data_IF_879373661551
#
_entry.id   IF_879373661551
#
_cell.length_a   1.000
_cell.length_b   1.000
_cell.length_c   1.000
_cell.angle_alpha   90.00
_cell.angle_beta   90.00
_cell.angle_gamma   90.00
#
_symmetry.space_group_name_H-M   'P 1'
#
loop_
_entity.id
_entity.type
_entity.pdbx_description
1 polymer ?
#
# COMPACT_ATOMS: atom_id res chain seq x y z
N UNK A 1 31.67 -2.31 -25.32
CA UNK A 1 31.26 -1.80 -24.21
C UNK A 1 30.81 -3.17 -23.39
N UNK A 2 31.54 -2.77 -22.14
CA UNK A 2 31.02 -4.13 -21.28
C UNK A 2 29.74 -3.95 -20.91
N UNK A 3 29.01 -5.47 -20.91
CA UNK A 3 27.78 -5.39 -20.58
C UNK A 3 27.36 -5.19 -18.90
N UNK A 4 26.27 -4.64 -18.51
CA UNK A 4 26.42 -4.48 -16.90
C UNK A 4 26.32 -5.73 -15.99
N UNK A 5 25.98 -6.92 -16.50
CA UNK A 5 25.97 -7.93 -15.80
C UNK A 5 26.59 -9.25 -16.52
N UNK A 6 27.38 -9.88 -15.60
CA UNK A 6 28.53 -11.02 -16.13
C UNK A 6 27.79 -12.18 -15.46
N UNK A 7 26.49 -12.62 -14.68
CA UNK A 7 26.35 -13.44 -13.96
C UNK A 7 25.09 -13.54 -14.70
N UNK A 8 24.55 -14.38 -15.79
CA UNK A 8 22.95 -14.65 -15.77
C UNK A 8 21.55 -14.17 -14.60
N UNK A 9 21.92 -14.72 -13.86
CA UNK A 9 21.01 -14.50 -12.75
C UNK A 9 20.81 -13.54 -12.08
N UNK A 10 21.90 -12.78 -12.52
CA UNK A 10 21.64 -10.83 -11.91
C UNK A 10 20.90 -10.45 -12.56
N UNK A 11 20.92 -10.73 -14.32
CA UNK A 11 20.71 -9.82 -15.41
C UNK A 11 18.93 -10.45 -15.40
N UNK A 12 18.80 -11.91 -15.12
CA UNK A 12 17.37 -12.38 -14.96
C UNK A 12 16.29 -11.69 -13.58
N UNK A 13 17.17 -11.33 -12.22
CA UNK A 13 16.35 -10.73 -11.16
C UNK A 13 16.06 -8.89 -11.78
N UNK A 14 17.24 -8.16 -12.61
CA UNK A 14 17.34 -7.28 -12.75
C UNK A 14 15.93 -6.83 -13.78
N UNK A 15 15.98 -7.69 -14.90
CA UNK A 15 14.57 -8.13 -15.65
C UNK A 15 13.50 -8.26 -15.17
N UNK A 16 13.16 -9.32 -14.28
CA UNK A 16 12.09 -9.24 -13.47
C UNK A 16 11.32 -8.44 -12.75
N UNK A 17 12.77 -6.99 -12.22
CA UNK A 17 12.17 -6.27 -11.23
C UNK A 17 11.15 -5.29 -12.36
N UNK A 18 12.24 -5.18 -13.43
CA UNK A 18 11.52 -4.22 -14.38
C UNK A 18 9.87 -4.84 -15.24
N UNK A 19 10.19 -5.97 -15.30
CA UNK A 19 8.54 -6.47 -16.08
C UNK A 19 7.16 -6.66 -14.78
N UNK A 20 7.57 -7.11 -13.58
CA UNK A 20 6.57 -7.52 -12.55
C UNK A 20 6.48 -6.60 -11.55
N UNK A 21 7.74 -5.64 -11.05
CA UNK A 21 7.94 -5.33 -9.55
C UNK A 21 7.79 -3.51 -9.70
N UNK A 22 7.84 -3.28 -10.60
CA UNK A 22 8.17 -1.74 -10.83
C UNK A 22 6.97 -1.06 -11.11
N UNK A 23 6.30 -1.39 -11.77
CA UNK A 23 4.81 -1.04 -12.25
C UNK A 23 3.85 -1.15 -10.35
N UNK A 24 4.50 -1.64 -9.74
CA UNK A 24 3.90 -1.89 -8.43
C UNK A 24 3.82 -0.49 -7.72
N UNK A 25 5.40 -0.39 -7.58
CA UNK A 25 5.73 0.57 -6.89
C UNK A 25 5.19 2.28 -8.01
N UNK A 26 5.13 2.28 -9.10
CA UNK A 26 4.79 3.45 -9.56
C UNK A 26 3.43 3.67 -9.92
N UNK A 27 2.53 3.00 -9.28
CA UNK A 27 0.84 3.50 -9.38
C UNK A 27 0.04 4.75 -9.36
N UNK A 28 0.85 5.21 -8.35
CA UNK A 28 0.71 7.05 -8.40
C UNK A 28 1.44 7.75 -9.10
N UNK A 29 2.33 7.04 -10.08
CA UNK A 29 3.45 8.42 -10.73
C UNK A 29 3.39 7.99 -12.45
N UNK A 30 3.13 9.10 -12.82
CA UNK A 30 2.94 9.47 -14.30
C UNK A 30 4.41 9.04 -15.19
N UNK A 31 5.40 9.22 -14.59
CA UNK A 31 6.95 9.38 -14.47
C UNK A 31 7.57 7.58 -14.76
N UNK A 32 6.48 6.76 -14.15
CA UNK A 32 7.38 5.55 -13.55
C UNK A 32 8.49 5.31 -13.00
N UNK A 33 9.15 6.58 -12.53
CA UNK A 33 10.59 6.54 -11.78
C UNK A 33 11.01 4.84 -11.55
N UNK A 34 10.24 3.89 -10.74
CA UNK A 34 10.68 3.18 -10.35
C UNK A 34 11.03 1.93 -11.51
N UNK A 35 10.31 2.33 -12.73
CA UNK A 35 10.32 1.55 -13.60
C UNK A 35 11.50 1.90 -14.66
N UNK A 36 11.51 3.15 -15.19
CA UNK A 36 12.16 4.07 -15.96
C UNK A 36 13.40 4.29 -15.10
N UNK A 37 13.81 5.22 -14.15
CA UNK A 37 15.03 6.23 -13.81
C UNK A 37 15.93 4.70 -12.35
N UNK A 38 15.60 4.78 -11.43
CA UNK A 38 15.90 3.34 -11.09
C UNK A 38 16.43 2.73 -11.55
N UNK A 39 16.24 1.80 -12.73
CA UNK A 39 17.19 0.61 -13.48
C UNK A 39 18.86 1.13 -13.86
N UNK A 40 18.09 2.30 -14.41
CA UNK A 40 19.69 3.36 -15.28
C UNK A 40 20.23 3.73 -13.92
N UNK A 41 19.90 4.31 -12.81
CA UNK A 41 20.60 4.90 -11.45
C UNK A 41 21.23 3.28 -10.74
N UNK A 42 20.77 2.14 -10.78
CA UNK A 42 21.08 0.89 -9.84
C UNK A 42 22.43 0.35 -10.46
N UNK A 43 22.53 0.82 -11.76
CA UNK A 43 23.99 0.37 -12.43
C UNK A 43 25.10 1.14 -11.79
N UNK A 44 25.06 2.73 -11.63
CA UNK A 44 25.84 3.22 -10.68
C UNK A 44 26.00 3.18 -9.21
N UNK A 45 25.03 2.78 -8.76
CA UNK A 45 24.35 2.93 -7.29
C UNK A 45 24.59 1.09 -6.66
N UNK A 46 25.75 0.99 -6.17
CA UNK A 46 25.39 -0.19 -5.54
C UNK A 46 24.52 -0.69 -4.64
N UNK A 47 23.94 0.35 -3.49
CA UNK A 47 23.28 0.40 -2.67
C UNK A 47 21.60 -0.31 -3.49
N UNK A 48 21.37 0.54 -4.54
CA UNK A 48 20.11 0.34 -5.32
C UNK A 48 20.17 -0.91 -5.79
N UNK A 49 21.20 -1.24 -6.61
CA UNK A 49 20.97 -2.22 -7.20
C UNK A 49 20.98 -3.19 -6.50
N UNK A 50 21.51 -3.49 -4.69
CA UNK A 50 21.54 -4.97 -4.28
C UNK A 50 20.17 -4.34 -3.69
N UNK A 51 19.18 -3.48 -3.50
CA UNK A 51 17.85 -3.52 -2.82
C UNK A 51 16.99 -4.20 -3.73
N UNK A 52 17.13 -3.79 -5.16
CA UNK A 52 16.66 -4.25 -6.40
C UNK A 52 16.85 -5.54 -6.45
N UNK A 53 17.55 -6.02 -6.75
CA UNK A 53 18.37 -7.75 -6.69
C UNK A 53 17.59 -8.44 -5.44
N UNK A 54 17.68 -8.43 -3.79
CA UNK A 54 17.10 -8.70 -3.25
C UNK A 54 15.39 -8.67 -3.40
N UNK A 55 15.08 -7.63 -3.87
CA UNK A 55 13.03 -7.44 -3.69
C UNK A 55 13.11 -8.62 -5.18
N UNK A 56 13.49 -8.72 -6.17
CA UNK A 56 13.46 -9.18 -7.28
C UNK A 56 13.35 -10.95 -6.89
N UNK A 57 14.39 -11.16 -6.30
CA UNK A 57 15.15 -12.61 -5.89
C UNK A 57 14.19 -13.32 -5.03
N UNK A 58 13.98 -12.69 -3.72
CA UNK A 58 12.96 -12.83 -2.69
C UNK A 58 11.80 -13.20 -3.82
N UNK A 59 11.10 -12.15 -4.58
CA UNK A 59 9.49 -12.33 -5.20
C UNK A 59 9.72 -13.91 -6.08
N UNK A 60 10.76 -13.73 -6.95
CA UNK A 60 11.07 -14.74 -7.71
C UNK A 60 11.02 -16.58 -7.26
N UNK A 61 11.55 -16.06 -5.76
CA UNK A 61 12.07 -17.73 -5.11
C UNK A 61 10.59 -17.42 -4.18
N UNK A 62 9.60 -17.05 -3.56
CA UNK A 62 8.18 -17.26 -3.64
C UNK A 62 7.38 -17.80 -4.49
N UNK A 63 6.95 -16.74 -5.70
CA UNK A 63 6.63 -17.44 -6.73
C UNK A 63 6.77 -18.01 -8.35
N UNK A 64 7.89 -18.58 -7.63
CA UNK A 64 8.40 -19.78 -9.05
C UNK A 64 9.14 -20.83 -7.55
N UNK A 65 8.57 -20.96 -6.73
CA UNK A 65 8.90 -21.91 -5.75
C UNK A 65 10.97 -22.60 -6.22
N UNK A 66 12.09 -21.23 -6.32
CA UNK A 66 13.25 -22.08 -6.33
C UNK A 66 14.05 -21.32 -5.12
N UNK A 67 14.48 -22.47 -4.35
CA UNK A 67 15.40 -22.27 -2.90
C UNK A 67 16.40 -21.51 -3.22
N UNK A 68 16.97 -21.58 -4.68
CA UNK A 68 18.40 -21.03 -4.93
C UNK A 68 18.32 -19.16 -4.71
N UNK A 69 16.79 -18.99 -5.08
CA UNK A 69 16.43 -17.21 -5.24
C UNK A 69 16.28 -17.04 -3.97
N UNK A 70 16.42 -17.66 -2.90
CA UNK A 70 16.18 -17.42 -2.01
C UNK A 70 17.50 -17.05 -1.52
N UNK A 71 18.25 -17.84 -0.97
CA UNK A 71 19.35 -17.52 -0.76
C UNK A 71 20.38 -16.35 -1.08
N UNK A 72 20.14 -16.24 -2.69
CA UNK A 72 20.77 -15.05 -3.53
C UNK A 72 20.33 -14.03 -2.95
N UNK A 73 19.15 -13.52 -3.00
CA UNK A 73 18.45 -12.45 -2.39
C UNK A 73 18.49 -12.38 -1.18
N UNK A 74 19.07 -13.15 0.16
CA UNK A 74 19.51 -12.69 1.52
C UNK A 74 20.55 -12.16 1.51
N UNK A 75 21.66 -12.64 0.76
CA UNK A 75 22.95 -11.92 0.51
C UNK A 75 22.55 -10.71 -0.43
N UNK A 76 21.91 -10.15 -1.03
CA UNK A 76 21.82 -8.75 -1.46
C UNK A 76 21.01 -7.88 -1.03
N UNK A 77 20.45 -8.56 0.21
CA UNK A 77 20.08 -8.14 1.25
C UNK A 77 20.75 -7.60 2.27
N UNK A 78 21.28 -8.57 2.55
CA UNK A 78 22.63 -8.20 3.52
C UNK A 78 23.68 -7.21 3.52
N UNK A 79 23.88 -7.16 2.15
CA UNK A 79 25.00 -6.07 1.60
C UNK A 79 24.23 -4.88 1.09
N UNK A 80 23.48 -4.59 0.89
CA UNK A 80 22.46 -3.83 0.81
C UNK A 80 22.12 -2.61 2.61
N UNK A 81 22.21 -3.81 3.71
CA UNK A 81 22.10 -2.85 4.68
C UNK A 81 23.30 -3.28 5.21
N UNK A 82 23.95 -3.46 5.18
CA UNK A 82 25.67 -3.48 5.29
C UNK A 82 26.43 -1.95 5.05
N UNK A 83 26.01 -1.74 3.86
CA UNK A 83 26.43 -1.01 2.78
C UNK A 83 25.72 0.73 3.61
N UNK A 84 24.32 0.25 3.99
CA UNK A 84 23.21 1.63 4.56
C UNK A 84 24.00 2.01 5.79
N UNK A 85 23.80 1.25 6.28
CA UNK A 85 23.75 1.40 8.60
C UNK A 85 25.10 2.56 8.41
N UNK A 86 26.22 2.13 7.79
CA UNK A 86 27.47 3.29 8.02
C UNK A 86 26.97 5.20 7.51
N UNK A 87 25.92 5.01 6.44
CA UNK A 87 25.71 6.38 5.89
C UNK A 87 24.06 6.83 6.34
N UNK A 88 24.13 6.16 7.27
CA UNK A 88 22.65 6.77 8.34
C UNK A 88 23.15 7.87 9.62
N UNK A 89 24.54 7.79 9.82
CA UNK A 89 25.11 9.03 9.92
C UNK A 89 25.49 10.31 9.50
N UNK A 90 25.45 9.87 8.26
CA UNK A 90 25.87 11.63 7.39
C UNK A 90 24.24 12.12 6.87
N UNK A 91 24.22 13.42 6.83
CA UNK A 91 23.32 14.04 6.82
C UNK A 91 22.04 14.23 5.14
N UNK A 92 23.89 14.10 4.61
CA UNK A 92 23.52 14.30 3.20
C UNK A 92 23.43 13.32 2.52
N UNK A 93 23.54 12.02 2.73
CA UNK A 93 23.32 10.80 2.40
C UNK A 93 21.63 10.72 2.55
N UNK A 94 21.59 10.55 3.81
CA UNK A 94 20.11 10.57 4.22
C UNK A 94 18.94 11.07 3.67
N UNK A 95 19.67 12.85 2.83
CA UNK A 95 18.55 13.59 2.26
C UNK A 95 19.14 13.39 0.36
N UNK A 96 19.31 11.73 0.32
CA UNK A 96 19.48 11.42 -1.22
C UNK A 96 18.25 10.51 -1.85
N UNK A 97 17.74 10.69 -2.86
CA UNK A 97 16.68 10.62 -3.25
C UNK A 97 16.81 8.92 -3.74
N UNK A 98 17.77 8.75 -4.28
CA UNK A 98 18.23 7.10 -4.73
C UNK A 98 18.82 6.33 -3.57
N UNK A 99 19.07 6.94 -2.34
CA UNK A 99 19.13 5.70 -1.26
C UNK A 99 17.82 5.78 -0.59
N UNK A 100 16.83 6.78 -0.49
CA UNK A 100 15.58 6.70 -0.52
C UNK A 100 14.72 5.46 -0.85
N UNK A 101 15.20 5.90 -2.40
CA UNK A 101 14.32 4.71 -3.18
C UNK A 101 14.79 3.30 -2.78
N UNK A 102 15.75 3.14 -2.78
CA UNK A 102 16.61 1.71 -2.01
C UNK A 102 15.85 0.93 -0.82
N UNK A 103 15.93 2.37 -0.16
CA UNK A 103 15.56 1.79 1.24
C UNK A 103 14.19 1.81 1.19
N UNK A 104 12.73 1.95 0.39
CA UNK A 104 11.73 1.69 0.58
C UNK A 104 11.36 0.52 -0.74
N UNK A 105 12.77 -0.03 -1.54
CA UNK A 105 12.54 -1.20 -2.14
C UNK A 105 13.03 -2.57 -0.92
N UNK A 106 13.97 -2.07 -0.31
CA UNK A 106 14.26 -2.92 1.05
C UNK A 106 13.35 -3.42 1.72
N UNK A 107 12.57 -2.36 1.79
CA UNK A 107 10.97 -2.21 2.62
C UNK A 107 10.21 -3.08 2.23
N UNK A 108 10.25 -3.04 1.02
CA UNK A 108 9.10 -3.73 0.27
C UNK A 108 9.42 -5.75 -0.36
N UNK A 109 11.19 -5.88 0.34
CA UNK A 109 11.94 -7.03 0.21
C UNK A 109 11.42 -7.58 2.15
N UNK A 110 11.35 -6.85 2.77
CA UNK A 110 11.24 -7.30 4.12
C UNK A 110 9.55 -7.25 4.44
N UNK A 111 8.95 -6.86 3.99
CA UNK A 111 7.34 -6.91 3.43
C UNK A 111 6.83 -8.27 3.14
N UNK A 112 7.74 -9.02 1.85
CA UNK A 112 7.32 -9.78 1.28
C UNK A 112 8.61 -11.26 1.86
N UNK A 113 9.15 -11.06 3.06
CA UNK A 113 10.33 -12.17 3.40
C UNK A 113 9.44 -12.79 4.54
N UNK A 114 8.40 -12.00 5.12
CA UNK A 114 7.93 -12.60 6.42
C UNK A 114 6.89 -13.94 6.03
N UNK A 115 7.28 -14.78 6.93
CA UNK A 115 6.31 -16.18 6.71
C UNK A 115 4.85 -16.14 7.60
N UNK A 116 4.59 -14.83 8.51
CA UNK A 116 3.52 -14.44 9.43
C UNK A 116 3.66 -13.22 9.39
N UNK A 117 2.07 -12.65 8.64
CA UNK A 117 1.95 -11.21 8.64
C UNK A 117 2.38 -10.43 9.82
N UNK A 118 3.25 -9.56 10.47
CA UNK A 118 3.41 -8.87 11.59
C UNK A 118 4.10 -9.33 12.42
N UNK A 119 5.01 -10.69 12.30
CA UNK A 119 6.17 -11.27 13.50
C UNK A 119 6.96 -10.50 12.74
N UNK A 120 7.78 -9.93 14.03
CA UNK A 120 9.09 -9.55 13.69
C UNK A 120 9.48 -8.06 13.08
N UNK A 121 8.98 -7.55 12.14
CA UNK A 121 8.89 -6.13 11.63
C UNK A 121 9.61 -5.35 12.08
N UNK A 122 9.72 -5.11 13.77
CA UNK A 122 9.74 -3.45 14.13
C UNK A 122 11.61 -3.40 14.22
N UNK A 123 12.43 -4.35 13.85
CA UNK A 123 13.92 -4.03 13.75
C UNK A 123 14.35 -3.76 13.15
N UNK A 124 13.82 -3.74 11.42
CA UNK A 124 14.74 -3.22 10.22
C UNK A 124 13.77 -1.81 9.54
N UNK A 125 12.47 -1.95 9.62
CA UNK A 125 11.93 -1.30 9.07
C UNK A 125 11.95 0.63 9.44
N UNK A 126 12.40 0.62 10.60
CA UNK A 126 12.28 1.94 11.33
C UNK A 126 13.23 2.97 10.54
N UNK A 127 14.24 2.03 9.74
CA UNK A 127 15.49 2.71 8.84
C UNK A 127 14.37 3.82 7.81
N UNK A 128 13.56 3.41 7.34
CA UNK A 128 13.00 4.17 5.83
C UNK A 128 12.32 5.59 6.47
N UNK A 129 11.51 5.63 7.74
CA UNK A 129 11.11 7.08 8.29
C UNK A 129 11.98 7.88 8.50
N UNK A 130 13.11 7.56 8.70
CA UNK A 130 14.74 8.92 9.11
C UNK A 130 14.87 8.86 7.38
N UNK A 131 15.03 8.29 6.54
CA UNK A 131 14.80 8.84 4.95
C UNK A 131 14.06 9.99 4.42
N UNK A 132 12.50 9.32 4.63
CA UNK A 132 11.43 9.82 4.45
C UNK A 132 11.72 11.67 5.25
N UNK A 133 10.99 11.37 6.31
CA UNK A 133 11.48 12.51 7.21
C UNK A 133 12.62 13.72 6.95
N UNK A 134 14.15 13.41 6.12
CA UNK A 134 15.05 13.87 5.88
C UNK A 134 14.88 14.90 4.48
N UNK A 135 14.21 13.57 3.81
CA UNK A 135 13.95 14.88 2.41
C UNK A 135 12.40 16.07 2.37
N UNK A 136 12.05 15.59 3.92
CA UNK A 136 11.29 17.17 4.29
C UNK A 136 12.35 18.70 5.12
N UNK A 137 13.50 17.81 5.80
CA UNK A 137 14.39 19.34 6.26
C UNK A 137 15.26 19.70 4.83
N UNK A 138 15.41 18.94 3.74
CA UNK A 138 16.21 18.98 2.65
C UNK A 138 15.71 19.93 1.73
N UNK A 139 14.30 19.71 1.30
CA UNK A 139 13.59 20.18 0.42
C UNK A 139 13.40 19.37 -0.77
N UNK A 140 13.78 18.29 -0.65
CA UNK A 140 14.60 17.87 -1.91
C UNK A 140 12.87 17.03 -2.71
N UNK A 141 12.09 17.71 -3.31
CA UNK A 141 10.68 17.55 -3.95
C UNK A 141 11.02 17.16 -5.81
N UNK A 142 9.73 16.44 -5.93
CA UNK A 142 9.91 15.90 -6.93
C UNK A 142 10.64 14.80 -7.66
N UNK A 143 10.94 14.17 -8.74
CA UNK A 143 11.16 12.95 -9.56
C UNK A 143 11.48 11.88 -8.75
N UNK A 144 12.42 10.82 -8.32
CA UNK A 144 12.25 9.67 -7.75
C UNK A 144 12.79 9.53 -6.08
N UNK A 145 12.53 10.83 -5.44
CA UNK A 145 12.12 11.04 -4.47
C UNK A 145 11.05 11.13 -3.92
N UNK A 146 10.25 11.79 -4.53
CA UNK A 146 8.32 12.09 -4.67
C UNK A 146 7.85 10.58 -4.83
N UNK A 147 8.31 9.52 -6.33
CA UNK A 147 7.84 8.77 -5.70
C UNK A 147 7.73 7.83 -4.75
N UNK A 148 9.26 7.74 -4.94
CA UNK A 148 9.46 6.96 -3.25
C UNK A 148 8.80 7.58 -2.08
N UNK A 149 8.57 8.51 -2.06
CA UNK A 149 7.78 8.85 -0.77
C UNK A 149 6.16 8.33 -0.76
N UNK A 150 5.41 8.14 -1.91
CA UNK A 150 4.03 8.20 -1.53
C UNK A 150 4.36 6.45 -1.71
N UNK A 151 5.09 5.76 -2.24
CA UNK A 151 5.47 4.14 -1.72
C UNK A 151 5.41 4.31 -0.23
N UNK A 152 6.39 5.17 0.20
CA UNK A 152 6.59 4.60 1.59
C UNK A 152 5.11 5.39 2.30
N UNK A 153 4.62 6.28 2.27
CA UNK A 153 3.15 6.80 2.78
C UNK A 153 2.54 5.37 3.15
N UNK A 154 2.63 4.48 1.82
CA UNK A 154 0.99 3.50 1.30
C UNK A 154 1.67 2.28 2.06
N UNK A 155 2.96 1.83 2.19
CA UNK A 155 3.90 0.95 3.45
C UNK A 155 3.76 1.12 4.35
N UNK A 156 3.69 2.40 4.73
CA UNK A 156 3.10 2.75 6.24
C UNK A 156 2.13 2.97 6.56
N UNK A 157 0.73 2.81 6.30
CA UNK A 157 -0.43 2.93 6.20
C UNK A 157 -0.82 0.91 6.41
N UNK A 158 -0.47 0.35 5.50
CA UNK A 158 -0.16 -1.16 5.75
C UNK A 158 0.10 -1.61 6.75
N UNK A 159 1.27 -1.02 7.02
CA UNK A 159 1.78 -1.34 8.73
C UNK A 159 0.98 -1.24 9.54
N UNK A 160 0.57 0.13 9.73
CA UNK A 160 -0.05 0.64 10.89
C UNK A 160 -1.44 0.13 10.93
N UNK A 161 -1.75 -0.32 9.95
CA UNK A 161 -2.88 -1.07 9.70
C UNK A 161 -2.85 -2.92 10.72
N UNK A 162 -2.07 -3.21 10.03
CA UNK A 162 -1.51 -4.62 10.47
C UNK A 162 -1.22 -4.78 11.79
N UNK A 163 -0.26 -3.74 12.32
CA UNK A 163 0.54 -4.06 13.96
C UNK A 163 -0.42 -2.84 14.60
N UNK A 164 -1.66 -2.47 14.39
CA UNK A 164 -2.13 -1.92 14.86
C UNK A 164 -1.25 -0.75 15.74
N UNK A 165 -0.51 -0.56 15.38
CA UNK A 165 0.47 1.35 15.79
C UNK A 165 0.38 2.33 14.74
N UNK A 166 0.72 3.65 15.80
CA UNK A 166 0.43 4.64 14.82
C UNK A 166 1.24 4.76 13.05
N UNK A 167 1.34 5.30 12.93
CA UNK A 167 2.19 5.81 11.36
C UNK A 167 3.66 6.35 11.82
N UNK A 168 4.44 5.97 11.45
CA UNK A 168 5.66 6.16 11.52
C UNK A 168 6.09 7.52 10.52
N UNK A 169 5.59 7.90 9.38
CA UNK A 169 5.58 9.00 8.54
C UNK A 169 4.58 9.88 9.74
N UNK A 170 5.54 11.20 10.04
CA UNK A 170 4.90 12.38 10.62
C UNK A 170 4.39 13.03 10.04
N UNK A 171 2.91 13.45 9.92
CA UNK A 171 1.61 14.35 9.42
C UNK A 171 1.89 15.73 9.11
N UNK A 172 2.95 15.77 10.67
CA UNK A 172 3.08 17.54 10.61
C UNK A 172 3.91 18.12 9.84
N UNK A 173 4.24 19.55 9.54
CA UNK A 173 4.90 20.10 8.84
C UNK A 173 4.76 20.33 7.63
N UNK A 174 4.21 18.72 6.70
CA UNK A 174 4.09 18.35 5.32
C UNK A 174 3.04 19.40 4.82
N UNK A 175 1.83 20.49 4.99
CA UNK A 175 1.18 20.95 4.31
C UNK A 175 2.00 22.20 4.41
N UNK A 176 2.84 22.71 5.63
CA UNK A 176 3.47 23.82 5.55
C UNK A 176 5.05 23.90 4.58
N UNK A 177 5.56 22.69 4.58
CA UNK A 177 6.66 22.13 3.70
C UNK A 177 7.06 21.47 2.72
N UNK A 178 6.00 21.29 1.83
CA UNK A 178 5.56 20.83 0.82
C UNK A 178 5.52 21.30 -0.62
N UNK A 179 6.09 20.90 -1.49
CA UNK A 179 5.87 21.29 -2.58
C UNK A 179 4.72 20.32 -3.30
N UNK A 180 4.09 19.32 -2.51
CA UNK A 180 3.17 18.64 -2.77
C UNK A 180 1.93 19.62 -3.07
N UNK A 181 0.50 19.57 -3.45
CA UNK A 181 -0.78 19.77 -3.81
C UNK A 181 -1.78 18.96 -2.59
N UNK A 182 -1.84 19.25 -1.61
CA UNK A 182 -3.14 18.65 -0.90
C UNK A 182 -4.40 19.56 -1.09
N UNK A 183 -4.47 19.90 -1.56
CA UNK A 183 -5.35 21.10 -1.82
C UNK A 183 -6.77 20.46 -2.41
N UNK A 184 -7.29 20.83 -3.03
CA UNK A 184 -9.09 20.87 -3.95
C UNK A 184 -9.07 20.66 -5.42
N UNK A 185 -7.55 22.13 -5.85
CA UNK A 185 -7.74 22.67 -6.72
C UNK A 185 -7.67 21.52 -7.85
N UNK A 186 -8.11 22.28 -9.29
CA UNK A 186 -8.04 20.72 -10.09
C UNK A 186 -6.32 20.78 -10.78
N UNK A 187 -5.54 19.83 -11.01
CA UNK A 187 -4.25 19.05 -10.73
C UNK A 187 -4.40 17.61 -11.70
N UNK A 188 -3.25 17.15 -11.50
CA UNK A 188 -3.26 15.95 -12.78
C UNK A 188 -3.53 14.53 -11.93
N UNK A 189 -4.14 13.59 -12.56
CA UNK A 189 -4.66 12.46 -11.78
C UNK A 189 -3.81 11.72 -10.83
N UNK A 190 -2.82 11.84 -10.67
CA UNK A 190 -1.48 11.20 -9.95
C UNK A 190 -1.54 12.17 -8.97
N UNK A 191 -1.79 13.21 -8.65
CA UNK A 191 -1.85 13.93 -7.54
C UNK A 191 -2.81 13.98 -6.90
N UNK A 192 -4.38 13.87 -7.38
CA UNK A 192 -5.41 13.14 -7.20
C UNK A 192 -5.51 11.63 -6.21
N UNK A 193 -5.11 11.24 -6.40
CA UNK A 193 -4.89 9.99 -6.37
C UNK A 193 -3.85 9.50 -5.03
N UNK A 194 -2.79 10.65 -4.92
CA UNK A 194 -1.89 10.55 -3.77
C UNK A 194 -2.80 11.60 -2.78
N UNK A 195 -3.69 12.41 -2.62
CA UNK A 195 -4.57 13.50 -2.09
C UNK A 195 -5.31 12.01 -1.42
N UNK A 196 -6.08 11.51 -1.92
CA UNK A 196 -6.79 10.15 -1.15
C UNK A 196 -5.58 9.25 -0.50
N UNK A 197 -4.62 8.74 -1.07
CA UNK A 197 -3.77 8.37 -0.01
C UNK A 197 -3.82 8.93 1.14
N UNK A 198 -2.87 10.25 1.02
CA UNK A 198 -3.09 11.23 2.28
C UNK A 198 -3.85 11.07 3.14
N UNK A 199 -5.24 11.35 2.91
CA UNK A 199 -6.47 11.71 3.91
C UNK A 199 -6.96 10.02 4.35
N UNK A 200 -6.23 8.89 3.54
CA UNK A 200 -6.57 7.83 4.50
C UNK A 200 -5.10 7.66 5.40
N UNK A 201 -4.04 8.41 5.67
CA UNK A 201 -3.03 8.70 6.14
C UNK A 201 -3.58 8.97 7.86
N UNK A 202 -3.97 10.29 7.19
CA UNK A 202 -4.60 11.17 8.49
C UNK A 202 -5.86 10.67 9.11
N UNK A 203 -6.58 9.60 8.79
CA UNK A 203 -7.24 8.42 9.22
C UNK A 203 -6.88 7.19 10.13
N UNK A 204 -5.61 7.36 9.41
CA UNK A 204 -5.34 6.18 10.24
C UNK A 204 -4.35 6.38 11.02
N UNK A 205 -3.81 7.54 11.51
CA UNK A 205 -3.30 8.32 12.56
C UNK A 205 -3.80 8.66 13.29
N UNK A 206 -5.46 9.34 13.24
CA UNK A 206 -5.84 9.34 14.58
C UNK A 206 -6.73 8.02 15.04
N UNK A 207 -6.73 6.87 14.28
CA UNK A 207 -7.50 6.04 14.47
C UNK A 207 -6.38 5.01 15.23
N UNK A 208 -4.92 5.02 15.65
CA UNK A 208 -4.30 4.42 16.43
C UNK A 208 -3.41 5.79 17.04
N UNK A 209 -3.97 7.00 17.15
CA UNK A 209 -3.62 7.98 17.57
C UNK A 209 -4.16 8.64 18.54
N UNK A 210 -4.36 9.93 18.76
CA UNK A 210 -5.47 10.78 19.30
C UNK A 210 -6.70 10.92 19.07
N UNK A 211 -7.93 9.99 19.23
CA UNK A 211 -8.98 9.56 18.72
C UNK A 211 -10.18 10.73 19.56
N UNK A 212 -9.65 11.95 18.78
CA UNK A 212 -10.86 13.47 18.94
C UNK A 212 -12.01 13.37 18.15
N UNK A 213 -13.15 13.76 18.40
CA UNK A 213 -14.08 14.27 17.22
C UNK A 213 -14.06 14.79 16.17
N UNK A 214 -13.37 15.94 16.55
CA UNK A 214 -12.88 17.33 15.40
C UNK A 214 -11.87 16.42 14.32
N UNK A 215 -11.15 15.34 14.76
CA UNK A 215 -10.20 15.06 13.81
C UNK A 215 -11.18 14.03 12.80
N UNK A 216 -12.10 13.37 13.25
CA UNK A 216 -13.17 12.90 12.64
C UNK A 216 -13.94 13.30 11.38
N UNK A 217 -14.33 14.43 11.93
CA UNK A 217 -15.24 15.48 11.11
C UNK A 217 -14.32 15.74 10.02
N UNK A 218 -13.34 16.81 10.48
CA UNK A 218 -12.77 17.00 9.63
C UNK A 218 -12.32 16.25 8.67
N UNK A 219 -11.65 14.79 8.69
CA UNK A 219 -11.22 13.87 8.10
C UNK A 219 -12.44 13.39 7.32
N UNK A 220 -13.85 13.36 7.47
CA UNK A 220 -15.03 13.02 6.67
C UNK A 220 -15.41 14.30 5.59
N UNK A 221 -15.97 15.16 6.00
CA UNK A 221 -15.32 16.06 5.46
C UNK A 221 -14.61 16.48 4.12
N UNK A 222 -13.20 16.01 4.57
CA UNK A 222 -12.13 16.20 3.72
C UNK A 222 -12.40 14.75 2.81
N UNK A 223 -12.64 13.49 2.59
CA UNK A 223 -13.27 12.58 1.28
C UNK A 223 -14.05 12.88 1.04
N UNK A 224 -15.18 13.31 1.74
CA UNK A 224 -16.48 14.04 0.63
C UNK A 224 -16.42 15.26 -0.15
N UNK A 225 -14.80 16.13 0.28
CA UNK A 225 -14.74 16.99 -0.70
C UNK A 225 -13.72 16.25 -1.85
N UNK A 226 -13.02 15.66 -1.64
CA UNK A 226 -12.47 14.56 -2.58
C UNK A 226 -13.82 14.10 -3.86
N UNK A 227 -14.18 13.58 -3.19
CA UNK A 227 -15.36 12.73 -4.01
C UNK A 227 -16.14 13.55 -5.14
N UNK A 228 -16.63 15.07 -4.74
CA UNK A 228 -17.33 15.85 -5.28
C UNK A 228 -16.04 16.64 -5.93
N UNK A 229 -15.06 16.93 -5.54
CA UNK A 229 -13.80 17.47 -6.13
C UNK A 229 -13.23 16.78 -7.74
N UNK A 230 -13.10 15.84 -7.66
CA UNK A 230 -12.22 14.82 -8.28
C UNK A 230 -12.58 14.62 -9.49
N UNK A 231 -11.65 14.88 -10.57
CA UNK A 231 -11.88 14.84 -12.19
C UNK A 231 -12.72 13.39 -12.55
N UNK A 232 -13.39 13.82 -13.71
CA UNK A 232 -14.55 12.69 -13.96
C UNK A 232 -13.25 11.29 -14.77
N UNK A 233 -12.50 11.65 -14.70
CA UNK A 233 -11.10 10.11 -15.07
C UNK A 233 -11.40 9.46 -14.38
N UNK A 234 -11.49 9.67 -13.13
CA UNK A 234 -11.91 8.49 -11.80
C UNK A 234 -13.36 7.91 -11.58
N UNK A 235 -14.07 8.39 -12.41
CA UNK A 235 -15.35 7.66 -12.58
C UNK A 235 -15.18 6.15 -13.24
N UNK A 236 -15.75 5.07 -12.89
CA UNK A 236 -15.73 3.98 -13.47
C UNK A 236 -16.42 3.78 -15.33
N UNK A 237 -15.28 3.15 -16.02
CA UNK A 237 -15.42 2.73 -17.69
C UNK A 237 -16.54 2.16 -17.08
N UNK A 238 -17.05 0.93 -16.10
CA UNK A 238 -17.72 -0.18 -15.70
C UNK A 238 -18.57 -0.02 -14.61
N UNK A 239 -19.86 0.06 -14.26
CA UNK A 239 -20.28 0.03 -13.26
C UNK A 239 -21.03 -1.71 -12.96
N UNK A 240 -21.13 -2.47 -12.81
CA UNK A 240 -22.07 -3.83 -12.08
C UNK A 240 -22.58 -4.15 -10.82
N UNK A 241 -23.14 -3.97 -10.74
CA UNK A 241 -23.63 -4.17 -8.75
C UNK A 241 -23.45 -5.78 -8.58
N UNK A 242 -23.42 -5.91 -7.24
CA UNK A 242 -23.24 -7.06 -6.90
C UNK A 242 -24.94 -7.72 -6.82
N UNK A 243 -24.86 -9.12 -7.11
CA UNK A 243 -25.88 -9.87 -7.59
C UNK A 243 -25.70 -11.05 -6.98
N UNK A 244 -26.42 -11.37 -5.85
CA UNK A 244 -25.73 -12.56 -4.79
C UNK A 244 -26.77 -13.45 -5.59
N UNK A 245 -27.76 -13.77 -6.03
CA UNK A 245 -28.59 -14.85 -6.93
C UNK A 245 -27.68 -15.41 -8.32
N UNK A 246 -26.87 -14.12 -9.03
CA UNK A 246 -26.07 -14.73 -10.26
C UNK A 246 -25.00 -15.26 -9.28
N UNK A 247 -24.89 -15.39 -8.15
CA UNK A 247 -23.32 -15.76 -7.37
C UNK A 247 -22.08 -14.36 -7.82
N UNK A 248 -22.56 -13.20 -7.68
CA UNK A 248 -21.72 -12.22 -7.89
C UNK A 248 -21.72 -11.38 -6.76
N UNK A 249 -20.68 -11.98 -5.68
CA UNK A 249 -20.79 -11.09 -4.53
C UNK A 249 -19.77 -9.88 -4.34
N UNK A 250 -19.29 -9.65 -5.58
CA UNK A 250 -18.64 -8.14 -5.39
C UNK A 250 -18.85 -7.24 -6.46
N UNK A 251 -19.00 -5.80 -6.72
CA UNK A 251 -19.59 -5.06 -7.77
C UNK A 251 -18.54 -5.27 -8.50
N UNK A 252 -18.51 -5.06 -9.66
CA UNK A 252 -17.42 -4.88 -10.68
C UNK A 252 -17.35 -3.53 -11.29
N UNK A 253 -16.39 -2.89 -11.10
CA UNK A 253 -15.56 -1.80 -11.05
C UNK A 253 -14.50 -1.61 -11.75
N UNK A 254 -14.26 -0.98 -12.90
CA UNK A 254 -13.55 -1.05 -14.40
C UNK A 254 -13.01 0.49 -14.04
N UNK A 255 -11.31 0.94 -13.82
CA UNK A 255 -11.40 2.15 -13.86
C UNK A 255 -9.87 2.24 -15.07
N UNK A 256 -9.82 3.47 -15.71
CA UNK A 256 -8.89 3.78 -16.56
C UNK A 256 -7.37 3.35 -16.44
N UNK A 257 -6.44 3.98 -15.48
CA UNK A 257 -5.25 3.88 -15.20
C UNK A 257 -4.83 3.62 -13.35
N UNK A 258 -3.84 3.03 -13.23
CA UNK A 258 -3.43 2.70 -12.15
C UNK A 258 -3.78 3.17 -11.26
N UNK A 259 -3.48 4.81 -11.40
CA UNK A 259 -3.76 6.09 -10.11
C UNK A 259 -5.32 6.14 -10.01
N UNK A 260 -5.99 6.17 -10.98
CA UNK A 260 -7.36 5.53 -10.98
C UNK A 260 -8.19 4.46 -10.36
N UNK A 261 -7.46 3.36 -10.02
CA UNK A 261 -7.84 2.30 -9.28
C UNK A 261 -7.15 2.67 -7.90
N UNK A 262 -5.97 3.13 -7.89
CA UNK A 262 -5.74 3.46 -6.56
C UNK A 262 -6.27 4.86 -5.84
N UNK A 263 -6.28 5.43 -6.44
CA UNK A 263 -7.47 6.43 -5.95
C UNK A 263 -8.28 6.32 -5.61
N UNK A 264 -9.51 5.26 -5.91
CA UNK A 264 -11.14 5.15 -6.24
C UNK A 264 -10.63 4.10 -4.58
N UNK A 265 -9.69 2.94 -4.79
CA UNK A 265 -9.89 1.95 -3.35
C UNK A 265 -9.65 2.82 -2.23
N UNK A 266 -8.31 3.95 -2.01
CA UNK A 266 -8.40 4.19 -1.15
C UNK A 266 -9.16 5.53 -0.41
N UNK A 267 -10.37 5.83 -1.68
CA UNK A 267 -11.40 6.20 -1.35
C UNK A 267 -12.37 5.48 -0.43
N UNK A 268 -12.82 4.25 -1.00
CA UNK A 268 -13.72 2.99 -0.66
C UNK A 268 -12.77 2.27 0.96
N UNK A 269 -11.55 2.74 1.25
CA UNK A 269 -10.65 2.40 2.17
C UNK A 269 -10.82 3.64 3.40
N UNK A 270 -10.81 4.72 2.91
CA UNK A 270 -11.26 5.74 3.92
C UNK A 270 -12.75 5.73 4.58
N UNK A 271 -13.71 5.46 3.67
CA UNK A 271 -15.00 5.26 4.06
C UNK A 271 -15.08 4.40 5.10
N UNK A 272 -15.03 2.92 4.44
CA UNK A 272 -14.77 1.99 5.71
C UNK A 272 -14.24 2.06 7.04
N UNK A 273 -13.06 2.31 6.92
CA UNK A 273 -12.02 3.40 8.28
C UNK A 273 -12.72 4.08 9.16
N UNK A 274 -13.62 5.33 8.61
CA UNK A 274 -14.55 6.37 9.31
C UNK A 274 -15.50 5.72 9.89
N UNK A 275 -16.09 4.64 9.36
CA UNK A 275 -17.37 4.04 9.98
C UNK A 275 -16.87 3.09 10.75
N UNK A 276 -15.99 2.44 10.58
CA UNK A 276 -14.84 2.12 11.84
C UNK A 276 -14.75 2.49 13.12
N UNK A 277 -14.49 3.86 13.33
CA UNK A 277 -13.80 4.77 14.24
C UNK A 277 -15.20 5.68 14.45
N UNK A 278 -16.42 5.41 13.84
CA UNK A 278 -17.40 6.70 13.97
C UNK A 278 -17.26 6.58 15.53
N UNK A 279 -17.53 8.24 16.26
CA UNK A 279 -17.07 8.58 17.83
C UNK A 279 -18.98 8.69 18.11
N UNK A 280 -19.80 8.38 17.29
CA UNK A 280 -21.17 9.07 17.66
C UNK A 280 -22.51 7.66 17.54
N UNK A 281 -21.63 6.85 18.00
CA UNK A 281 -22.36 5.43 18.09
C UNK A 281 -23.56 5.36 19.71
N UNK A 282 -24.45 5.43 19.41
CA UNK A 282 -25.24 5.36 20.56
C UNK A 282 -24.64 3.83 21.60
N UNK A 283 -24.38 4.20 22.27
CA UNK A 283 -23.36 2.88 23.82
C UNK A 283 -24.33 2.07 24.12
N UNK A 284 -25.96 2.19 24.36
CA UNK A 284 -26.64 1.47 24.88
C UNK A 284 -28.39 2.10 24.46
N UNK A 285 -29.16 1.50 24.65
CA UNK A 285 -30.43 2.09 24.37
C UNK A 285 -30.74 1.73 23.03
N UNK A 286 -32.39 2.46 23.16
CA UNK A 286 -33.14 2.71 22.00
C UNK A 286 -32.20 3.30 20.46
N UNK A 287 -31.86 2.44 19.63
CA UNK A 287 -31.00 2.80 18.12
C UNK A 287 -29.73 2.76 18.50
N UNK A 288 -29.44 2.14 19.15
CA UNK A 288 -27.95 1.24 19.11
C UNK A 288 -27.63 0.24 18.12
N UNK A 289 -29.13 -0.89 18.17
CA UNK A 289 -28.83 -1.88 17.17
C UNK A 289 -29.04 -1.65 15.85
N UNK A 290 -29.84 -0.44 15.89
CA UNK A 290 -29.90 0.51 14.72
C UNK A 290 -28.41 1.07 13.87
N UNK A 291 -28.02 1.45 14.48
CA UNK A 291 -26.59 2.04 14.41
C UNK A 291 -25.24 1.25 14.08
N UNK A 292 -25.57 0.26 14.74
CA UNK A 292 -24.92 -0.60 14.46
C UNK A 292 -24.83 -1.61 13.37
N UNK A 293 -26.25 -1.99 12.77
CA UNK A 293 -26.64 -2.30 11.29
C UNK A 293 -26.06 -1.08 10.58
N UNK A 294 -26.53 0.08 10.21
CA UNK A 294 -25.98 0.63 9.67
C UNK A 294 -24.09 0.79 9.15
N UNK A 295 -23.49 0.95 10.43
CA UNK A 295 -22.22 0.54 10.57
C UNK A 295 -21.85 -0.63 9.76
N UNK A 296 -22.21 -1.46 10.33
CA UNK A 296 -22.27 -2.97 9.48
C UNK A 296 -21.71 -2.94 8.32
N UNK A 297 -23.42 -2.39 7.37
CA UNK A 297 -23.36 -2.14 6.39
C UNK A 297 -22.71 -1.22 5.56
N UNK A 298 -22.26 -0.13 6.31
CA UNK A 298 -21.76 0.54 5.60
C UNK A 298 -20.29 0.25 5.44
N UNK A 299 -19.43 -0.29 6.22
CA UNK A 299 -18.01 -1.30 6.36
C UNK A 299 -17.94 -2.16 5.16
N UNK A 300 -19.33 -3.15 4.92
CA UNK A 300 -19.12 -4.24 3.97
C UNK A 300 -19.64 -3.76 2.56
N UNK A 301 -20.20 -2.41 2.55
CA UNK A 301 -20.62 -1.62 1.03
C UNK A 301 -19.19 -1.29 0.42
N UNK A 302 -18.03 -1.00 1.45
CA UNK A 302 -17.34 -0.27 1.18
C UNK A 302 -15.87 -1.32 0.99
N UNK A 303 -15.75 -1.98 2.05
CA UNK A 303 -15.01 -3.48 1.81
C UNK A 303 -15.52 -4.18 0.35
N UNK A 304 -16.44 -4.21 -0.23
CA UNK A 304 -16.77 -4.87 -0.97
C UNK A 304 -16.48 -4.44 -2.16
N UNK A 305 -16.69 -2.83 -3.16
CA UNK A 305 -15.98 -1.96 -3.43
C UNK A 305 -14.48 -2.12 -3.77
N UNK A 306 -14.19 -1.99 -2.83
CA UNK A 306 -12.45 -2.18 -2.54
C UNK A 306 -11.84 -3.81 -3.46
N UNK A 307 -12.72 -5.11 -2.77
CA UNK A 307 -12.62 -6.26 -3.15
C UNK A 307 -12.99 -6.25 -5.05
N UNK A 308 -14.42 -5.92 -4.93
CA UNK A 308 -14.47 -5.53 -6.33
C UNK A 308 -14.04 -5.09 -7.76
N UNK A 309 -12.89 -4.13 -6.89
CA UNK A 309 -11.91 -3.10 -8.19
C UNK A 309 -10.64 -4.44 -8.35
N UNK A 310 -10.24 -4.93 -7.24
CA UNK A 310 -9.11 -5.37 -7.29
C UNK A 310 -9.39 -7.16 -7.95
N UNK A 311 -10.67 -7.40 -8.21
CA UNK A 311 -11.21 -8.55 -9.04
C UNK A 311 -11.10 -7.87 -10.55
N UNK A 312 -11.26 -6.43 -10.86
CA UNK A 312 -12.05 -6.11 -12.05
C UNK A 312 -11.03 -5.80 -13.08
N UNK A 313 -9.34 -6.00 -12.02
CA UNK A 313 -8.15 -5.21 -13.03
C UNK A 313 -7.44 -6.36 -12.80
N UNK A 314 -6.06 -6.43 -13.82
CA UNK A 314 -5.16 -7.28 -13.99
C UNK A 314 -4.01 -6.74 -13.08
N UNK A 315 -4.22 -5.65 -12.46
CA UNK A 315 -3.00 -4.76 -11.44
C UNK A 315 -2.34 -5.73 -10.17
N UNK A 316 -1.71 -6.18 -10.02
CA UNK A 316 -1.14 -7.01 -8.62
C UNK A 316 -1.36 -5.76 -7.56
N UNK A 317 -1.06 -4.72 -7.72
CA UNK A 317 -0.77 -3.47 -6.33
C UNK A 317 -1.82 -3.22 -6.31
N UNK A 318 -3.43 -3.69 -6.99
CA UNK A 318 -5.11 -3.03 -6.47
C UNK A 318 -5.57 -4.64 -5.59
N UNK A 319 -4.47 -5.50 -5.61
CA UNK A 319 -4.76 -6.55 -4.77
C UNK A 319 -3.76 -6.20 -3.38
N UNK A 320 -2.99 -6.18 -3.34
CA UNK A 320 -2.48 -5.36 -2.59
C UNK A 320 -2.86 -4.30 -1.75
N UNK A 321 -3.83 -3.59 -2.14
CA UNK A 321 -4.56 -2.38 -1.67
C UNK A 321 -6.03 -2.92 -1.13
N UNK A 322 -6.39 -3.76 -1.39
CA UNK A 322 -7.42 -4.60 -0.91
C UNK A 322 -6.93 -5.51 -0.24
N UNK A 323 -5.85 -6.10 0.20
CA UNK A 323 -5.53 -7.13 1.52
C UNK A 323 -5.31 -6.09 2.55
N UNK A 324 -4.69 -4.96 2.10
CA UNK A 324 -4.78 -3.89 3.54
C UNK A 324 -5.83 -3.35 3.71
N UNK A 325 -7.01 -3.55 2.86
CA UNK A 325 -8.63 -3.04 3.57
C UNK A 325 -9.11 -4.44 4.34
N UNK A 326 -8.44 -6.17 4.01
CA UNK A 326 -9.31 -6.86 4.31
C UNK A 326 -8.81 -6.98 5.61
N UNK A 327 -7.45 -6.41 6.00
CA UNK A 327 -6.82 -6.20 7.34
C UNK A 327 -7.90 -5.24 7.94
N UNK A 328 -8.06 -4.51 7.79
CA UNK A 328 -9.44 -3.81 8.70
C UNK A 328 -10.52 -4.09 8.76
N UNK A 329 -11.17 -4.81 7.65
CA UNK A 329 -12.53 -5.37 7.45
C UNK A 329 -12.68 -6.74 7.19
N UNK A 330 -11.65 -7.53 7.35
CA UNK A 330 -12.29 -9.01 7.12
C UNK A 330 -13.35 -9.36 8.26
N UNK A 331 -13.03 -9.13 9.21
CA UNK A 331 -13.75 -9.83 9.89
C UNK A 331 -15.56 -9.82 10.53
N UNK A 332 -15.48 -8.33 9.63
CA UNK A 332 -16.70 -8.31 9.24
C UNK A 332 -17.79 -9.12 7.94
N UNK A 333 -16.93 -9.71 7.12
CA UNK A 333 -17.44 -10.96 6.40
C UNK A 333 -18.08 -12.18 7.50
N UNK A 334 -18.18 -12.06 8.49
CA UNK A 334 -18.82 -13.44 9.62
C UNK A 334 -20.19 -13.66 9.49
N UNK A 335 -21.19 -12.99 8.77
CA UNK A 335 -22.36 -13.03 8.54
C UNK A 335 -22.30 -12.98 6.88
N UNK A 336 -21.98 -13.57 6.13
CA UNK A 336 -21.75 -13.28 4.61
C UNK A 336 -21.60 -14.50 4.14
N UNK A 337 -22.37 -15.36 3.21
CA UNK A 337 -22.39 -16.33 2.59
C UNK A 337 -21.22 -17.10 2.64
N UNK A 338 -20.71 -18.10 2.49
CA UNK A 338 -19.73 -19.21 2.52
C UNK A 338 -18.78 -18.73 1.26
N UNK A 339 -19.83 -18.83 0.48
CA UNK A 339 -18.93 -18.45 -1.20
C UNK A 339 -18.39 -17.02 -1.45
N UNK A 340 -19.45 -16.17 -0.76
CA UNK A 340 -18.42 -14.74 -0.56
C UNK A 340 -17.01 -14.88 0.44
N UNK A 341 -17.01 -15.25 1.23
CA UNK A 341 -16.25 -15.57 2.34
C UNK A 341 -14.63 -16.18 1.82
N UNK A 342 -15.26 -17.16 0.75
CA UNK A 342 -14.04 -18.06 -0.34
C UNK A 342 -13.49 -17.12 -0.96
N UNK A 343 -14.38 -16.13 -2.12
CA UNK A 343 -13.62 -15.38 -2.46
C UNK A 343 -12.93 -13.92 -2.17
N UNK A 344 -13.34 -13.75 -0.89
CA UNK A 344 -12.54 -12.92 0.24
C UNK A 344 -11.12 -13.61 0.22
N UNK A 345 -10.90 -14.86 0.70
CA UNK A 345 -9.79 -15.56 1.01
C UNK A 345 -9.08 -15.79 -0.96
N UNK A 346 -9.68 -16.28 -1.64
CA UNK A 346 -9.09 -16.32 -2.95
C UNK A 346 -8.39 -14.45 -3.30
N UNK A 347 -8.78 -13.97 -3.32
CA UNK A 347 -8.18 -12.55 -3.41
C UNK A 347 -6.60 -12.64 -2.12
N UNK A 348 -7.00 -12.62 -0.98
CA UNK A 348 -5.78 -13.11 -0.57
C UNK A 348 -4.94 -13.84 -1.23
N UNK A 349 -5.16 -15.28 -1.53
CA UNK A 349 -4.25 -16.18 -2.23
C UNK A 349 -3.77 -15.56 -3.58
N UNK A 350 -4.52 -14.88 -4.13
CA UNK A 350 -3.89 -14.03 -5.43
C UNK A 350 -3.07 -13.11 -5.18
N UNK A 351 -3.54 -12.54 -4.25
CA UNK A 351 -1.71 -11.34 -3.95
C UNK A 351 -0.54 -12.18 -3.63
N UNK A 352 -0.98 -13.38 -2.59
CA UNK A 352 0.41 -14.34 -2.19
C UNK A 352 1.22 -15.06 -3.41
N UNK A 353 0.05 -15.81 -4.38
CA UNK A 353 0.77 -16.08 -5.88
C UNK A 353 1.65 -14.97 -6.90
N UNK A 354 0.81 -13.60 -6.70
CA UNK A 354 1.12 -12.95 -7.72
C UNK A 354 2.31 -11.85 -6.83
N UNK A 355 2.26 -11.67 -5.75
CA UNK A 355 3.29 -10.30 -5.28
C UNK A 355 3.90 -10.77 -4.02
N UNK A 356 4.15 -11.99 -3.93
CA UNK A 356 4.87 -12.71 -2.50
C UNK A 356 4.53 -12.39 -1.49
N UNK A 357 3.26 -11.98 -1.26
CA UNK A 357 2.95 -10.93 0.18
C UNK A 357 2.20 -12.44 0.89
N UNK A 358 2.89 -12.31 2.30
CA UNK A 358 2.39 -13.52 3.25
C UNK A 358 1.12 -13.57 3.77
N UNK A 359 0.17 -13.42 3.30
CA UNK A 359 -1.55 -13.90 3.58
C UNK A 359 -2.15 -14.70 4.30
N UNK A 360 -0.80 -15.75 4.28
CA UNK A 360 -1.72 -17.04 4.86
C UNK A 360 -1.55 -17.00 6.21
N UNK A 361 -1.27 -16.08 7.19
CA UNK A 361 -1.49 -15.88 8.54
C UNK A 361 -2.92 -15.08 8.71
N UNK A 362 -3.01 -14.18 7.88
CA UNK A 362 -4.59 -13.36 7.73
C UNK A 362 -5.95 -14.41 7.16
N UNK A 363 -5.36 -15.18 6.28
CA UNK A 363 -6.52 -15.77 5.79
C UNK A 363 -7.12 -16.89 6.71
N UNK A 364 -5.74 -17.42 7.80
CA UNK A 364 -5.95 -18.27 8.72
C UNK A 364 -7.05 -17.49 10.14
N UNK A 365 -6.75 -16.57 10.04
CA UNK A 365 -7.52 -15.74 11.74
C UNK A 365 -8.51 -15.30 10.50
N UNK A 366 -8.81 -15.20 9.69
CA UNK A 366 -10.46 -14.96 9.43
C UNK A 366 -11.09 -15.63 9.31
N UNK A 367 -10.61 -17.28 9.06
CA UNK A 367 -11.34 -18.38 8.88
C UNK A 367 -11.63 -18.83 10.48
N UNK A 368 -10.47 -18.44 11.09
CA UNK A 368 -10.91 -18.37 12.85
C UNK A 368 -12.29 -17.57 13.47
N UNK A 369 -12.36 -16.28 12.74
CA UNK A 369 -13.25 -15.14 12.89
C UNK A 369 -14.51 -15.52 12.41
N UNK A 370 -14.71 -16.35 11.25
CA UNK A 370 -15.78 -16.29 10.54
C UNK A 370 -16.77 -18.11 11.03
N UNK A 371 -15.72 -18.77 12.06
CA UNK A 371 -16.03 -19.79 12.61
C UNK A 371 -15.79 -21.15 11.55
N UNK A 372 -14.94 -21.09 10.71
CA UNK A 372 -15.17 -22.17 9.43
C UNK A 372 -14.87 -23.33 9.76
#
# INVERSE_FOLDING_TARGET
MPLPFKVPQEALFFHHFLENLAGMLDMTDIQRHFAVDVPERALSCPVLLDALMAFAGRHLSRTSASESDSAIADHYHYHCVSRMIPMLNEKELVADETLFAAAVILRTYEETNETHMGAGLERHLTGTSVFANAQLEFHTWGGLGHAAFWVFVRQDIYMSLLSQQPLKVDLAGWEERLSFDLGFDPTTDCTWANRMIWIVAEIVGFCFGDRNTSNWESARDKVETWDLSRPKSFDPILYVERDPDAKRYFPEIRLGHPWHVTGIQYYYMAKLLLATCYPHVPKIGLGYQRAQRTMCDEILRNAEAVCGIAFATSLPAARLTACTAIIACGPWFVHRPREEQEQVLELLRRAEAESAYPTGSLARGLREEWEW
#
